data_IF_026307145406
#
_entry.id   IF_026307145406
#
_cell.length_a   1.000
_cell.length_b   1.000
_cell.length_c   1.000
_cell.angle_alpha   90.00
_cell.angle_beta   90.00
_cell.angle_gamma   90.00
#
_symmetry.space_group_name_H-M   'P 1'
#
loop_
_entity.id
_entity.type
_entity.pdbx_description
1 polymer ?
#
# COMPACT_ATOMS: atom_id res chain seq x y z
N UNK A 1 -20.41 10.42 9.28
CA UNK A 1 -19.79 10.43 7.93
C UNK A 1 -19.37 8.63 8.36
N UNK A 2 -19.53 8.05 7.19
CA UNK A 2 -19.13 6.72 7.24
C UNK A 2 -17.70 6.31 7.38
N UNK A 3 -17.02 5.49 8.65
CA UNK A 3 -16.18 5.25 8.28
C UNK A 3 -15.52 3.89 7.31
N UNK A 4 -14.90 4.75 6.36
CA UNK A 4 -14.03 2.91 5.63
C UNK A 4 -13.88 1.61 6.59
N UNK A 5 -14.26 0.71 6.15
CA UNK A 5 -13.67 -0.41 6.44
C UNK A 5 -12.94 -0.92 5.78
N UNK A 6 -11.38 -1.56 6.10
CA UNK A 6 -10.95 -2.70 6.11
C UNK A 6 -11.53 -4.09 5.44
N UNK A 7 -11.00 -4.67 4.13
CA UNK A 7 -11.50 -6.18 3.61
C UNK A 7 -10.04 -6.53 5.03
N UNK A 8 -8.75 -6.11 5.27
CA UNK A 8 -8.51 -6.70 5.97
C UNK A 8 -8.57 -6.72 7.60
N UNK A 9 -8.29 -7.78 8.54
CA UNK A 9 -8.35 -7.70 9.61
C UNK A 9 -7.73 -6.15 10.44
N UNK A 10 -8.81 -5.38 11.66
CA UNK A 10 -7.62 -4.65 11.93
C UNK A 10 -8.56 -4.66 13.31
N UNK A 11 -7.63 -5.01 14.88
CA UNK A 11 -7.98 -4.90 15.56
C UNK A 11 -8.39 -3.73 15.90
N UNK A 12 -9.39 -3.40 16.87
CA UNK A 12 -9.92 -2.19 17.43
C UNK A 12 -8.78 -1.30 18.19
N UNK A 13 -8.11 -1.59 18.91
CA UNK A 13 -6.78 -1.15 19.35
C UNK A 13 -5.58 -0.68 18.69
N UNK A 14 -5.66 -1.41 17.26
CA UNK A 14 -4.17 -1.32 16.46
C UNK A 14 -4.08 0.15 15.91
N UNK A 15 -2.97 0.21 15.82
CA UNK A 15 -2.15 1.58 16.04
C UNK A 15 -2.21 2.18 14.47
N UNK A 16 -2.46 1.49 13.74
CA UNK A 16 -2.52 0.95 12.23
C UNK A 16 -3.79 0.67 11.67
N UNK A 17 -5.00 1.55 12.09
CA UNK A 17 -6.24 1.56 11.05
C UNK A 17 -6.33 2.21 9.51
N UNK A 18 -6.99 1.58 8.66
CA UNK A 18 -7.22 2.33 7.32
C UNK A 18 -6.67 3.81 7.37
N UNK A 19 -7.24 4.70 8.18
CA UNK A 19 -6.96 5.96 8.32
C UNK A 19 -6.26 6.63 8.68
N UNK A 20 -4.68 5.57 9.15
CA UNK A 20 -3.79 6.19 9.71
C UNK A 20 -2.66 6.01 8.27
N UNK A 21 -2.37 4.32 7.81
CA UNK A 21 -1.95 4.49 6.85
C UNK A 21 -0.18 4.45 6.61
N UNK A 22 0.23 4.34 7.59
CA UNK A 22 1.96 4.73 7.34
C UNK A 22 3.37 4.12 6.73
N UNK A 23 3.86 4.86 6.42
CA UNK A 23 4.38 4.20 4.80
C UNK A 23 5.89 3.78 6.22
N UNK A 24 6.34 2.71 5.23
CA UNK A 24 7.97 2.41 5.84
C UNK A 24 8.68 1.84 5.04
N UNK A 25 9.57 1.35 4.85
CA UNK A 25 10.77 0.40 4.51
C UNK A 25 10.90 -0.90 5.20
N UNK A 26 10.55 -2.23 4.49
CA UNK A 26 10.75 -3.48 5.46
C UNK A 26 11.45 -4.27 3.93
N UNK A 27 11.61 -5.40 4.85
CA UNK A 27 12.46 -6.06 3.95
C UNK A 27 11.90 -7.97 4.19
N UNK A 28 11.40 -8.24 3.21
CA UNK A 28 10.61 -9.98 3.06
C UNK A 28 11.26 -11.26 3.79
N UNK A 29 11.19 -11.66 4.55
CA UNK A 29 11.05 -12.96 5.33
C UNK A 29 12.26 -13.78 4.05
N UNK A 30 11.36 -13.64 2.96
CA UNK A 30 11.79 -14.98 2.23
C UNK A 30 12.69 -14.62 1.29
N UNK A 31 13.81 -13.23 1.35
CA UNK A 31 14.90 -12.90 1.15
C UNK A 31 14.85 -12.26 -0.42
N UNK A 32 14.19 -12.60 -1.08
CA UNK A 32 13.94 -12.06 -2.73
C UNK A 32 13.52 -10.75 -2.91
N UNK A 33 14.65 -10.15 -3.27
CA UNK A 33 14.71 -8.67 -3.92
C UNK A 33 14.83 -7.15 -3.01
N UNK A 34 15.55 -7.81 -1.69
CA UNK A 34 16.11 -6.73 -0.82
C UNK A 34 15.01 -5.54 -0.10
N UNK A 35 15.02 -4.68 0.45
CA UNK A 35 14.07 -3.73 1.29
C UNK A 35 13.36 -3.14 -0.08
N UNK A 36 11.95 -3.08 0.60
CA UNK A 36 10.70 -2.55 -0.17
C UNK A 36 10.11 -1.48 0.70
N UNK A 37 9.29 -0.59 -0.12
CA UNK A 37 8.44 0.14 0.48
C UNK A 37 6.83 -0.16 0.58
N UNK A 38 6.45 -0.17 2.12
CA UNK A 38 5.52 -0.85 2.60
C UNK A 38 4.14 -0.09 3.02
N UNK A 39 3.39 -0.12 3.78
CA UNK A 39 2.15 0.08 4.81
C UNK A 39 1.66 -0.84 5.51
N UNK A 40 1.95 -0.27 7.31
CA UNK A 40 1.13 -0.97 7.70
C UNK A 40 -0.62 -1.24 7.61
N UNK A 41 -1.27 -1.85 7.95
CA UNK A 41 -2.51 -2.23 8.33
C UNK A 41 -2.85 -3.17 8.79
N UNK A 42 -3.62 -2.81 10.48
CA UNK A 42 -3.99 -4.12 11.29
C UNK A 42 -2.13 -4.65 11.99
N UNK A 43 -2.24 -6.23 11.74
CA UNK A 43 -1.19 -6.60 11.62
C UNK A 43 0.03 -7.21 10.46
N UNK A 44 -0.61 -6.30 9.50
CA UNK A 44 0.54 -6.75 8.27
C UNK A 44 0.85 -6.02 7.81
N UNK A 45 1.35 -5.84 6.39
CA UNK A 45 2.18 -4.81 5.51
C UNK A 45 1.79 -5.30 4.34
N UNK A 46 1.13 -3.87 3.54
CA UNK A 46 0.85 -4.12 2.35
C UNK A 46 2.06 -3.51 1.73
N UNK A 47 2.79 -4.73 0.59
CA UNK A 47 3.82 -4.26 -0.12
C UNK A 47 3.51 -3.26 -1.73
N UNK A 48 3.75 -2.45 -1.37
CA UNK A 48 3.65 -1.05 -2.30
C UNK A 48 4.14 -1.63 -3.92
N UNK A 49 5.60 -2.13 -3.55
CA UNK A 49 6.04 -2.92 -5.16
C UNK A 49 5.36 -4.02 -5.94
N UNK A 50 4.35 -4.58 -5.03
CA UNK A 50 3.75 -5.53 -5.41
C UNK A 50 2.50 -4.76 -6.16
N UNK A 51 1.75 -3.72 -5.69
CA UNK A 51 0.56 -3.19 -5.96
C UNK A 51 1.37 -1.98 -7.56
N UNK A 52 2.72 -1.53 -7.24
CA UNK A 52 3.06 -1.05 -8.57
C UNK A 52 3.21 -1.62 -9.53
N UNK A 53 3.59 -3.16 -9.80
CA UNK A 53 4.01 -4.28 -10.31
C UNK A 53 2.95 -4.65 -11.30
N UNK A 54 1.25 -4.59 -10.16
CA UNK A 54 0.25 -5.41 -10.56
C UNK A 54 -0.42 -3.68 -11.64
N UNK A 55 0.09 -2.97 -11.40
CA UNK A 55 -0.05 -1.55 -12.35
C UNK A 55 -1.18 -0.91 -11.81
N UNK A 56 -1.60 -0.94 -10.01
CA UNK A 56 -2.98 -0.64 -9.49
C UNK A 56 -2.66 1.03 -9.47
N UNK A 57 -1.39 1.64 -9.42
CA UNK A 57 -1.46 2.79 -9.26
C UNK A 57 -1.18 3.54 -10.47
N UNK A 58 -2.56 3.58 -10.83
CA UNK A 58 -3.24 4.44 -12.28
C UNK A 58 -3.37 6.07 -12.74
N UNK A 59 -2.93 5.84 -11.53
CA UNK A 59 -3.55 7.92 -11.05
C UNK A 59 -2.28 8.57 -12.13
N UNK A 60 -2.69 9.85 -12.14
CA UNK A 60 -2.41 10.64 -13.15
C UNK A 60 -0.88 11.26 -12.82
N UNK A 61 -0.17 11.07 -11.39
CA UNK A 61 1.16 11.50 -11.02
C UNK A 61 1.85 10.27 -10.82
N UNK A 62 1.39 9.22 -10.11
CA UNK A 62 1.81 7.65 -9.97
C UNK A 62 2.13 6.64 -11.25
N UNK A 63 1.37 6.58 -12.10
CA UNK A 63 0.65 5.94 -12.90
C UNK A 63 2.38 5.83 -13.89
N UNK A 64 2.88 5.08 -13.94
CA UNK A 64 4.28 4.62 -14.59
C UNK A 64 5.59 5.35 -13.96
N UNK A 65 5.00 5.52 -12.72
CA UNK A 65 6.19 5.58 -11.50
C UNK A 65 6.90 4.87 -10.78
N UNK A 66 8.45 4.42 -10.45
CA UNK A 66 8.96 3.62 -9.99
C UNK A 66 9.16 3.91 -8.98
N UNK A 67 8.67 4.59 -8.14
CA UNK A 67 9.27 4.91 -6.81
C UNK A 67 8.74 4.10 -5.82
N UNK A 68 7.80 3.20 -5.83
CA UNK A 68 7.60 1.96 -5.22
C UNK A 68 8.43 0.97 -5.38
N UNK A 69 9.24 0.40 -6.41
CA UNK A 69 10.24 0.08 -6.57
C UNK A 69 11.87 0.13 -5.82
N UNK A 70 11.80 1.45 -5.57
CA UNK A 70 12.86 1.95 -4.76
C UNK A 70 13.38 1.39 -3.26
N UNK A 71 14.59 0.96 -3.29
CA UNK A 71 14.79 0.70 -1.84
C UNK A 71 14.47 1.53 -0.79
N UNK A 72 14.49 2.84 -0.72
CA UNK A 72 14.05 3.57 0.16
C UNK A 72 13.11 4.43 -0.06
N UNK A 73 12.46 5.46 0.60
CA UNK A 73 11.30 6.09 0.30
C UNK A 73 11.60 7.77 -0.13
N UNK A 74 12.92 8.10 -0.90
CA UNK A 74 13.48 8.77 -0.86
C UNK A 74 12.52 9.73 -2.02
N UNK A 75 12.18 8.90 -3.13
CA UNK A 75 11.66 8.99 -4.39
C UNK A 75 10.49 9.60 -4.26
N UNK A 76 9.62 8.79 -3.42
CA UNK A 76 8.42 8.94 -3.27
C UNK A 76 8.40 10.35 -2.32
N UNK A 77 9.22 10.60 -1.04
CA UNK A 77 9.62 11.55 -0.81
C UNK A 77 9.55 13.18 -1.66
N UNK A 78 10.63 13.00 -2.59
CA UNK A 78 10.87 13.80 -3.50
C UNK A 78 9.28 14.37 -4.84
N UNK A 79 8.76 13.06 -4.92
CA UNK A 79 7.71 13.89 -5.31
C UNK A 79 6.84 14.75 -4.88
N UNK A 80 6.53 15.02 -3.22
CA UNK A 80 5.95 15.89 -2.79
C UNK A 80 4.38 15.41 -2.63
N UNK A 81 3.60 16.51 -1.81
CA UNK A 81 2.41 16.19 -1.16
C UNK A 81 1.28 15.67 -2.58
N UNK A 82 1.06 16.29 -3.62
CA UNK A 82 0.28 16.02 -4.59
C UNK A 82 0.40 14.27 -4.67
N UNK A 83 1.62 13.30 -4.92
CA UNK A 83 1.83 12.23 -4.92
C UNK A 83 1.29 11.36 -4.10
N UNK A 84 1.80 12.11 -2.65
CA UNK A 84 1.27 11.47 -1.26
C UNK A 84 -0.23 11.22 -1.23
N UNK A 85 -0.86 12.43 -1.55
CA UNK A 85 -1.92 12.29 -2.06
C UNK A 85 -2.69 11.42 -2.24
N UNK A 86 -2.49 11.01 -3.68
CA UNK A 86 -2.70 9.89 -4.39
C UNK A 86 -2.74 8.53 -4.22
N UNK A 87 -1.15 8.58 -3.71
CA UNK A 87 -0.77 7.15 -3.23
C UNK A 87 -2.01 6.70 -1.89
N UNK A 88 -2.29 7.63 -0.86
CA UNK A 88 -2.91 7.62 -0.05
C UNK A 88 -4.24 7.33 -0.26
N UNK A 89 -4.77 7.84 -1.32
CA UNK A 89 -6.39 7.59 -1.81
C UNK A 89 -6.74 6.31 -2.67
N UNK A 90 -5.59 5.65 -3.43
CA UNK A 90 -5.59 4.84 -3.55
C UNK A 90 -5.30 3.52 -3.16
N UNK A 91 -4.51 3.60 -1.99
CA UNK A 91 -4.42 2.84 -0.97
C UNK A 91 -5.35 1.80 -0.30
N UNK A 92 -5.67 3.33 0.19
CA UNK A 92 -7.10 3.61 1.05
C UNK A 92 -8.71 2.94 0.19
N UNK A 93 -8.57 3.06 -1.08
CA UNK A 93 -9.49 2.63 -1.61
C UNK A 93 -9.10 1.04 -1.98
N UNK A 94 -7.92 0.69 -2.50
CA UNK A 94 -7.48 -0.98 -2.63
C UNK A 94 -7.67 -1.56 -0.86
N UNK A 95 -7.35 -1.04 -0.49
CA UNK A 95 -8.00 -1.67 0.94
C UNK A 95 -9.49 -1.59 1.71
N UNK A 96 -10.21 -1.17 0.70
CA UNK A 96 -11.70 -1.07 1.51
C UNK A 96 -12.14 -2.38 1.12
N UNK A 97 -13.61 -2.44 2.04
CA UNK A 97 -14.15 -3.32 1.79
C UNK A 97 -14.89 -3.39 0.62
N UNK A 98 -15.00 -2.18 0.21
CA UNK A 98 -16.04 -2.39 -1.01
C UNK A 98 -15.53 -2.14 -2.56
N UNK A 99 -14.10 -2.48 -2.19
CA UNK A 99 -13.14 -2.84 -3.90
C UNK A 99 -12.66 -3.95 -4.11
N UNK A 100 -12.93 -4.74 -5.24
CA UNK A 100 -12.53 -6.16 -5.23
C UNK A 100 -11.33 -6.29 -5.93
N UNK A 101 -11.12 -5.39 -6.18
CA UNK A 101 -9.72 -5.07 -7.16
C UNK A 101 -8.36 -5.70 -6.19
N UNK A 102 -8.35 -5.75 -5.21
CA UNK A 102 -7.19 -6.15 -4.04
C UNK A 102 -7.73 -7.42 -3.16
N UNK A 103 -9.29 -6.96 -3.43
CA UNK A 103 -9.92 -8.15 -1.76
C UNK A 103 -9.98 -8.92 -2.65
N UNK A 104 -10.54 -9.51 -4.07
CA UNK A 104 -11.08 -10.48 -4.27
C UNK A 104 -9.80 -11.77 -5.43
N UNK A 105 -8.81 -10.60 -5.76
CA UNK A 105 -7.26 -11.20 -5.88
C UNK A 105 -6.90 -12.06 -4.94
N UNK A 106 -6.86 -13.12 -5.16
CA UNK A 106 -5.88 -13.84 -3.61
C UNK A 106 -4.73 -14.05 -4.04
N UNK A 107 -4.10 -13.90 -5.76
CA UNK A 107 -2.51 -14.11 -5.86
C UNK A 107 -2.04 -12.79 -5.33
N UNK A 108 -2.84 -11.85 -6.15
CA UNK A 108 -1.79 -10.59 -5.17
C UNK A 108 -2.37 -10.16 -4.04
N UNK A 109 -3.16 -11.03 -2.93
CA UNK A 109 -3.12 -10.38 -1.42
C UNK A 109 -1.81 -11.43 -1.02
N UNK A 110 -1.94 -12.68 -1.35
CA UNK A 110 -0.48 -13.56 -1.14
C UNK A 110 0.17 -13.07 -1.31
N UNK A 111 0.75 -11.68 -2.32
CA UNK A 111 2.51 -11.26 -2.91
C UNK A 111 2.58 -10.05 -2.20
N UNK A 112 1.31 -9.64 -1.70
CA UNK A 112 1.43 -8.09 -0.94
C UNK A 112 1.18 -7.70 0.22
N UNK A 113 0.58 -9.34 0.86
CA UNK A 113 -0.13 -8.82 2.88
C UNK A 113 0.26 -10.06 3.58
#
# INVERSE_FOLDING_TARGET
MATMKSFVEVPPESHFPLQNLPYGVFEPVDGDGGPRIGVAIGEHVLDLSAIAVAGLFDGPILSGSDCFLQPSMNVLLGMGRPAWKEAHATIQKLLSVDEPTLRDNASLREKSL
#
